data_IF_769216245334
#
_entry.id   IF_769216245334
#
_cell.length_a   1.000
_cell.length_b   1.000
_cell.length_c   1.000
_cell.angle_alpha   90.00
_cell.angle_beta   90.00
_cell.angle_gamma   90.00
#
_symmetry.space_group_name_H-M   'P 1'
#
loop_
_entity.id
_entity.type
_entity.pdbx_description
1 polymer ?
#
# COMPACT_ATOMS: atom_id res chain seq x y z
N UNK A 1 -14.93 -8.63 -5.76
CA UNK A 1 -14.48 -9.88 -6.06
C UNK A 1 -14.07 -11.18 -4.68
N UNK A 2 -12.89 -11.21 -3.80
CA UNK A 2 -12.80 -12.46 -2.99
C UNK A 2 -14.35 -12.75 -2.13
N UNK A 3 -15.33 -11.68 -1.59
CA UNK A 3 -16.30 -12.48 -1.17
C UNK A 3 -17.43 -12.64 -1.90
N UNK A 4 -17.38 -12.89 -3.45
CA UNK A 4 -17.94 -13.73 -4.04
C UNK A 4 -17.67 -14.45 -4.54
N UNK A 5 -16.53 -14.97 -4.65
CA UNK A 5 -15.64 -16.36 -4.52
C UNK A 5 -15.79 -17.17 -4.08
N UNK A 6 -15.29 -16.94 -2.47
CA UNK A 6 -15.48 -18.21 -1.14
C UNK A 6 -14.97 -17.58 0.17
N UNK A 7 -15.94 -17.64 0.85
CA UNK A 7 -16.16 -16.98 2.26
C UNK A 7 -14.16 -17.27 2.94
N UNK A 8 -14.08 -18.49 2.45
CA UNK A 8 -12.58 -19.05 3.34
C UNK A 8 -11.44 -17.85 2.66
N UNK A 9 -11.30 -18.09 1.31
CA UNK A 9 -10.50 -16.83 0.39
C UNK A 9 -11.13 -15.64 1.41
N UNK A 10 -12.03 -14.91 1.81
CA UNK A 10 -12.31 -13.93 2.65
C UNK A 10 -11.88 -13.49 4.01
N UNK A 11 -11.97 -14.93 4.16
CA UNK A 11 -11.18 -14.53 5.99
C UNK A 11 -9.85 -14.98 5.72
N UNK A 12 -9.52 -15.59 5.00
CA UNK A 12 -7.37 -15.64 5.02
C UNK A 12 -7.04 -14.03 4.68
N UNK A 13 -7.61 -13.26 3.45
CA UNK A 13 -7.43 -12.19 3.10
C UNK A 13 -7.61 -11.13 3.88
N UNK A 14 -8.77 -11.36 4.82
CA UNK A 14 -9.38 -10.12 6.24
C UNK A 14 -7.79 -10.78 7.46
N UNK A 15 -7.63 -11.60 7.78
CA UNK A 15 -6.51 -12.17 8.71
C UNK A 15 -5.48 -11.31 8.16
N UNK A 16 -5.00 -11.99 7.16
CA UNK A 16 -3.56 -11.48 6.40
C UNK A 16 -3.34 -9.71 6.60
N UNK A 17 -4.66 -9.01 6.17
CA UNK A 17 -5.00 -7.59 6.62
C UNK A 17 -4.66 -7.08 8.01
N UNK A 18 -5.46 -7.75 8.45
CA UNK A 18 -5.35 -7.34 9.75
C UNK A 18 -4.25 -7.78 10.81
N UNK A 19 -3.17 -8.48 10.64
CA UNK A 19 -1.90 -8.81 10.70
C UNK A 19 -0.75 -7.95 10.71
N UNK A 20 -0.63 -7.57 9.27
CA UNK A 20 -0.09 -6.90 8.07
C UNK A 20 -0.44 -5.39 9.48
N UNK A 21 -1.57 -4.54 9.42
CA UNK A 21 -1.59 -3.33 9.98
C UNK A 21 -1.04 -3.76 11.58
N UNK A 22 -1.65 -4.79 12.21
CA UNK A 22 -1.46 -4.67 13.49
C UNK A 22 0.49 -4.58 13.51
N UNK A 23 1.35 -5.28 13.02
CA UNK A 23 2.90 -5.35 12.73
C UNK A 23 3.02 -3.61 11.94
N UNK A 24 2.65 -3.32 11.54
CA UNK A 24 3.00 -1.63 11.46
C UNK A 24 2.92 -0.86 12.67
N UNK A 25 1.59 -0.84 12.84
CA UNK A 25 1.54 -0.34 14.30
C UNK A 25 2.11 -0.66 15.33
N UNK A 26 2.95 -1.75 15.91
CA UNK A 26 3.77 -2.34 16.52
C UNK A 26 4.77 -1.72 16.07
N UNK A 27 5.51 -1.65 15.01
CA UNK A 27 6.68 -1.56 14.40
C UNK A 27 6.72 0.34 14.42
N UNK A 28 5.49 0.82 14.30
CA UNK A 28 5.74 2.91 14.41
C UNK A 28 5.94 2.93 15.75
N UNK A 29 5.00 1.94 16.86
CA UNK A 29 5.54 2.32 18.37
C UNK A 29 6.60 2.41 18.81
N UNK A 30 7.18 1.05 17.88
CA UNK A 30 8.76 0.69 19.10
C UNK A 30 9.49 1.74 17.64
N UNK A 31 9.60 2.29 16.83
CA UNK A 31 10.51 2.91 15.98
C UNK A 31 10.47 4.71 16.20
N UNK A 32 9.49 4.62 16.34
CA UNK A 32 8.99 6.40 16.51
C UNK A 32 9.19 6.46 18.43
N UNK A 33 8.33 5.98 19.15
CA UNK A 33 8.25 6.22 20.28
C UNK A 33 9.07 5.57 21.74
N UNK A 34 9.71 4.30 20.89
CA UNK A 34 10.65 3.85 21.63
C UNK A 34 11.77 4.98 22.24
N UNK A 35 12.55 4.20 23.57
CA UNK A 35 13.90 5.14 23.61
C UNK A 35 14.99 4.42 22.85
N UNK A 36 15.90 5.28 22.27
CA UNK A 36 17.02 5.23 21.54
C UNK A 36 18.33 4.20 22.08
N UNK A 37 17.93 2.95 21.80
CA UNK A 37 18.93 2.32 22.73
C UNK A 37 20.70 2.43 22.02
N UNK A 38 20.38 2.85 20.79
CA UNK A 38 21.63 2.33 19.70
C UNK A 38 22.07 4.06 20.09
N UNK A 39 23.62 4.46 20.43
CA UNK A 39 24.80 5.83 20.22
C UNK A 39 24.46 5.89 18.87
N UNK A 40 24.95 4.86 17.93
CA UNK A 40 24.24 5.52 16.25
C UNK A 40 23.27 6.08 15.76
N UNK A 41 22.23 5.78 16.70
CA UNK A 41 20.74 6.44 16.38
C UNK A 41 20.75 7.99 16.96
N UNK A 42 21.11 7.68 17.79
CA UNK A 42 21.40 9.34 18.60
C UNK A 42 22.39 10.22 18.21
N UNK A 43 22.90 9.78 17.44
CA UNK A 43 23.95 10.94 16.60
C UNK A 43 23.49 11.49 14.98
N UNK A 44 22.41 10.08 14.25
CA UNK A 44 21.65 11.25 13.45
C UNK A 44 21.18 12.62 12.91
N UNK A 45 21.47 12.54 12.16
CA UNK A 45 21.24 14.49 11.69
C UNK A 45 19.52 14.36 11.36
N UNK A 46 18.77 15.07 11.28
CA UNK A 46 17.56 15.59 10.47
C UNK A 46 17.54 15.94 9.69
N UNK A 47 16.78 15.30 8.52
CA UNK A 47 16.38 15.04 7.06
C UNK A 47 16.92 16.41 6.55
N UNK A 48 17.83 16.25 5.70
CA UNK A 48 17.67 17.42 4.47
C UNK A 48 16.45 17.67 3.67
N UNK A 49 16.95 18.62 3.44
CA UNK A 49 15.66 19.86 2.24
C UNK A 49 15.82 18.87 0.96
N UNK A 50 16.58 17.98 0.85
CA UNK A 50 16.95 17.35 -0.91
C UNK A 50 15.64 15.91 -0.46
N UNK A 51 16.31 15.00 0.73
CA UNK A 51 15.65 13.95 1.30
C UNK A 51 13.72 14.32 1.65
N UNK A 52 13.57 15.38 2.24
CA UNK A 52 12.44 15.83 2.22
C UNK A 52 11.38 16.39 0.89
N UNK A 53 11.91 16.48 0.24
CA UNK A 53 11.35 16.85 -1.13
C UNK A 53 10.98 15.63 -2.07
N UNK A 54 12.09 14.86 -1.77
CA UNK A 54 11.64 13.20 -2.06
C UNK A 54 10.57 12.46 -1.59
N UNK A 55 10.65 12.55 -0.53
CA UNK A 55 9.91 12.10 0.90
C UNK A 55 8.46 12.62 0.36
N UNK A 56 8.59 14.13 0.47
CA UNK A 56 7.25 14.64 0.15
C UNK A 56 6.45 14.38 -1.03
N UNK A 57 7.07 14.46 -1.98
CA UNK A 57 6.77 14.22 -3.46
C UNK A 57 5.93 12.83 -3.31
N UNK A 58 6.51 11.86 -2.58
CA UNK A 58 5.91 10.56 -2.61
C UNK A 58 4.59 10.80 -1.71
N UNK A 59 4.63 11.24 -0.48
CA UNK A 59 3.58 11.52 0.22
C UNK A 59 2.56 12.37 -0.58
N UNK A 60 2.70 13.10 -1.67
CA UNK A 60 1.59 13.57 -2.32
C UNK A 60 1.16 12.63 -3.30
N UNK A 61 2.05 11.88 -3.92
CA UNK A 61 1.84 11.35 -5.08
C UNK A 61 0.94 9.94 -4.56
N UNK A 62 0.85 9.45 -2.95
CA UNK A 62 -0.01 8.60 -2.67
C UNK A 62 -1.21 8.84 -2.15
N UNK A 63 -0.94 10.52 -1.48
CA UNK A 63 -2.63 11.02 -1.17
C UNK A 63 -3.28 11.36 -2.22
N UNK A 64 -2.80 11.63 -3.45
CA UNK A 64 -3.47 11.49 -4.44
C UNK A 64 -4.45 10.85 -5.25
N UNK A 65 -3.53 9.57 -5.67
CA UNK A 65 -4.27 8.03 -5.59
C UNK A 65 -4.96 7.89 -4.82
N UNK A 66 -5.00 8.04 -3.34
CA UNK A 66 -5.60 7.26 -1.99
C UNK A 66 -6.96 8.52 -2.32
N UNK A 67 -7.26 9.52 -2.51
CA UNK A 67 -8.26 10.84 -2.52
C UNK A 67 -9.23 10.49 -3.68
N UNK A 68 -8.24 10.65 -5.24
CA UNK A 68 -9.13 10.73 -5.85
C UNK A 68 -7.94 9.29 -7.60
N UNK A 69 -8.76 8.14 -7.30
CA UNK A 69 -7.92 7.25 -7.77
C UNK A 69 -8.67 7.14 -9.23
N UNK A 70 -9.48 7.45 -9.46
CA UNK A 70 -10.25 7.82 -11.15
C UNK A 70 -9.19 7.32 -11.79
N UNK A 71 -8.01 8.64 -12.47
CA UNK A 71 -7.05 8.72 -12.77
C UNK A 71 -6.16 7.12 -13.38
N UNK A 72 -6.33 6.55 -12.11
CA UNK A 72 -5.38 5.23 -12.58
C UNK A 72 -6.30 3.97 -13.20
N UNK A 73 -7.58 4.00 -12.35
CA UNK A 73 -8.14 2.88 -12.66
C UNK A 73 -9.23 3.41 -14.68
N UNK A 74 -9.04 4.48 -14.84
CA UNK A 74 -9.13 4.48 -16.26
C UNK A 74 -8.27 4.11 -17.29
N UNK A 75 -7.05 4.34 -16.70
CA UNK A 75 -6.21 3.82 -17.42
C UNK A 75 -6.22 2.36 -17.85
N UNK A 76 -6.22 2.16 -16.43
CA UNK A 76 -6.44 0.12 -16.18
C UNK A 76 -7.79 -0.28 -17.16
N UNK A 77 -8.82 0.26 -17.42
CA UNK A 77 -10.02 0.19 -17.61
C UNK A 77 -10.07 -0.55 -19.00
N UNK A 78 -9.29 0.21 -19.78
CA UNK A 78 -9.35 -0.36 -21.53
C UNK A 78 -8.55 -1.43 -21.45
N UNK A 79 -7.48 -1.59 -20.29
CA UNK A 79 -7.06 -3.54 -20.58
C UNK A 79 -7.84 -4.32 -19.71
N UNK A 80 -8.30 -4.02 -18.90
CA UNK A 80 -9.30 -4.81 -18.16
C UNK A 80 -10.42 -5.17 -18.87
N UNK A 81 -11.06 -4.60 -19.62
CA UNK A 81 -12.18 -4.80 -21.03
C UNK A 81 -11.90 -5.61 -21.70
N UNK A 82 -10.52 -5.53 -22.15
CA UNK A 82 -9.79 -5.98 -23.42
C UNK A 82 -9.49 -7.51 -22.59
N UNK A 83 -8.78 -7.75 -21.68
CA UNK A 83 -8.68 -8.99 -21.18
C UNK A 83 -9.76 -9.67 -20.46
N UNK A 84 -10.86 -9.09 -19.85
CA UNK A 84 -11.83 -10.00 -20.13
C UNK A 84 -12.90 -10.15 -21.49
N UNK A 85 -12.87 -9.80 -22.61
CA UNK A 85 -12.80 -10.33 -23.80
C UNK A 85 -12.48 -11.36 -24.03
N UNK A 86 -11.10 -11.02 -24.12
CA UNK A 86 -9.93 -12.37 -24.23
C UNK A 86 -10.43 -13.55 -23.68
N UNK A 87 -10.60 -13.40 -21.98
CA UNK A 87 -11.08 -14.73 -21.41
C UNK A 87 -12.78 -14.90 -21.51
N UNK A 88 -13.66 -14.72 -22.02
CA UNK A 88 -14.62 -15.20 -22.48
C UNK A 88 -15.06 -15.61 -23.80
N UNK A 89 -13.95 -15.03 -24.78
CA UNK A 89 -13.79 -15.51 -26.00
C UNK A 89 -13.17 -17.09 -26.18
N UNK A 90 -12.13 -17.12 -25.40
CA UNK A 90 -11.06 -17.84 -24.92
C UNK A 90 -11.22 -19.11 -24.51
N UNK A 91 -11.91 -20.62 -25.57
CA UNK A 91 -12.19 -21.79 -25.23
C UNK A 91 -13.44 -22.29 -25.65
N UNK A 92 -13.70 -22.07 -26.34
CA UNK A 92 -13.70 -23.42 -27.03
C UNK A 92 -12.55 -23.29 -28.54
#
# INVERSE_FOLDING_TARGET
ASFQADFWYAFLAATTLIIGAAYTLWMVKRVVFGTVESEGVAGLQDMNRRELVVLGTLAVAVLILGLWPAPLVEVMDASIVNLLQHISVSKL
#
